data_IF_692444155203
#
_entry.id   IF_692444155203
#
_cell.length_a   1.000
_cell.length_b   1.000
_cell.length_c   1.000
_cell.angle_alpha   90.00
_cell.angle_beta   90.00
_cell.angle_gamma   90.00
#
_symmetry.space_group_name_H-M   'P 1'
#
loop_
_entity.id
_entity.type
_entity.pdbx_description
1 polymer ?
#
# COMPACT_ATOMS: atom_id res chain seq x y z
N UNK A 1 51.96 -2.40 -11.68
CA UNK A 1 50.44 -2.14 -12.28
C UNK A 1 49.69 -3.25 -12.27
N UNK A 2 48.82 -3.74 -10.66
CA UNK A 2 47.83 -4.18 -10.63
C UNK A 2 46.57 -3.30 -10.42
N UNK A 3 45.56 -4.19 -10.71
CA UNK A 3 44.10 -3.55 -11.52
C UNK A 3 43.16 -3.80 -10.23
N UNK A 4 42.99 -3.55 -8.97
CA UNK A 4 42.46 -3.26 -8.10
C UNK A 4 41.09 -3.66 -9.01
N UNK A 5 40.38 -5.25 -9.42
CA UNK A 5 39.10 -5.41 -10.00
C UNK A 5 37.88 -4.92 -8.52
N UNK A 6 37.21 -3.92 -8.65
CA UNK A 6 36.44 -3.24 -7.43
C UNK A 6 35.53 -4.32 -7.87
N UNK A 7 35.18 -5.45 -6.81
CA UNK A 7 33.88 -6.22 -6.72
C UNK A 7 32.47 -5.28 -6.13
N UNK A 8 32.27 -4.75 -7.49
CA UNK A 8 30.56 -3.85 -7.05
C UNK A 8 30.06 -5.41 -6.64
N UNK A 9 29.65 -6.03 -5.93
CA UNK A 9 28.66 -6.92 -4.75
C UNK A 9 27.54 -5.51 -4.44
N UNK A 10 26.34 -6.41 -5.27
CA UNK A 10 25.19 -5.56 -4.94
C UNK A 10 24.95 -5.24 -3.09
N UNK A 11 24.43 -3.77 -3.15
CA UNK A 11 24.73 -3.45 -1.17
C UNK A 11 23.33 -4.06 -0.95
N UNK A 12 22.50 -5.18 -1.34
CA UNK A 12 21.04 -5.56 -0.79
C UNK A 12 21.79 -6.89 -0.20
N UNK A 13 22.99 -7.62 -0.49
CA UNK A 13 23.99 -8.37 0.35
C UNK A 13 24.26 -8.04 1.71
N UNK A 14 24.41 -6.80 1.98
CA UNK A 14 24.99 -6.46 3.05
C UNK A 14 23.53 -6.46 3.76
N UNK A 15 22.61 -6.48 3.77
CA UNK A 15 21.11 -5.94 4.86
C UNK A 15 21.88 -7.38 6.06
N UNK A 16 21.88 -6.93 7.30
CA UNK A 16 21.97 -7.16 8.18
C UNK A 16 20.10 -7.89 8.96
N UNK A 17 19.93 -9.31 8.75
CA UNK A 17 19.09 -9.88 9.75
C UNK A 17 18.82 -9.05 11.05
N UNK A 18 18.00 -8.47 11.04
CA UNK A 18 18.13 -7.74 12.81
C UNK A 18 16.34 -7.27 12.37
N UNK A 19 15.50 -7.18 14.08
CA UNK A 19 14.60 -6.41 13.85
C UNK A 19 14.37 -5.34 13.29
N UNK A 20 13.12 -5.36 11.76
CA UNK A 20 12.62 -4.20 11.27
C UNK A 20 12.49 -3.10 11.96
N UNK A 21 11.57 -2.92 13.00
CA UNK A 21 11.41 -2.05 13.54
C UNK A 21 10.65 -2.41 15.31
N UNK A 22 11.30 -1.39 16.05
CA UNK A 22 10.97 -1.64 17.46
C UNK A 22 9.36 -1.59 17.26
N UNK A 23 8.34 -1.13 16.89
CA UNK A 23 6.46 -1.16 16.88
C UNK A 23 6.26 -2.37 16.37
N UNK A 24 7.14 -3.42 15.37
CA UNK A 24 6.67 -4.59 14.63
C UNK A 24 5.60 -5.07 15.37
N UNK A 25 6.37 -5.62 16.88
CA UNK A 25 5.41 -6.23 17.84
C UNK A 25 3.67 -5.47 18.03
N UNK A 26 3.59 -4.93 17.47
CA UNK A 26 2.17 -3.91 17.98
C UNK A 26 1.47 -3.88 16.58
N UNK A 27 2.14 -4.24 15.51
CA UNK A 27 1.52 -4.78 13.99
C UNK A 27 -0.47 -4.88 14.08
N UNK A 28 -0.87 -5.96 14.91
CA UNK A 28 -2.28 -6.09 15.13
C UNK A 28 -2.66 -5.03 15.70
N UNK A 29 -2.18 -3.97 16.69
CA UNK A 29 -2.79 -2.60 16.59
C UNK A 29 -2.81 -1.57 16.21
N UNK A 30 -1.57 -1.19 14.97
CA UNK A 30 -1.42 -0.52 14.22
C UNK A 30 -2.29 -0.78 12.87
N UNK A 31 -2.54 -2.01 12.57
CA UNK A 31 -3.67 -2.61 11.57
C UNK A 31 -4.91 -1.92 12.35
N UNK A 32 -5.34 -2.24 13.34
CA UNK A 32 -6.64 -1.89 14.04
C UNK A 32 -6.81 -0.30 13.99
N UNK A 33 -5.94 0.75 14.17
CA UNK A 33 -5.96 2.04 14.20
C UNK A 33 -5.68 2.45 13.05
N UNK A 34 -4.89 1.96 11.92
CA UNK A 34 -5.15 1.96 10.53
C UNK A 34 -6.47 1.87 9.98
N UNK A 35 -6.92 0.57 10.11
CA UNK A 35 -8.66 0.28 9.80
C UNK A 35 -9.79 1.36 10.13
N UNK A 36 -9.25 1.81 11.74
CA UNK A 36 -10.44 3.34 12.37
C UNK A 36 -10.11 4.02 11.24
N UNK A 37 -8.64 4.93 10.86
CA UNK A 37 -7.96 5.66 9.98
C UNK A 37 -9.01 5.61 8.95
N UNK A 38 -8.96 4.69 8.24
CA UNK A 38 -9.73 4.37 6.92
C UNK A 38 -11.06 4.78 6.51
N UNK A 39 -11.46 3.89 7.87
CA UNK A 39 -12.84 4.21 7.94
C UNK A 39 -13.58 5.58 7.72
N UNK A 40 -13.11 6.16 8.82
CA UNK A 40 -13.20 7.53 9.10
C UNK A 40 -12.75 8.32 8.06
N UNK A 41 -11.46 8.25 7.67
CA UNK A 41 -11.38 8.71 5.70
C UNK A 41 -12.20 8.53 4.94
N UNK A 42 -13.19 7.28 4.92
CA UNK A 42 -14.26 6.95 3.77
C UNK A 42 -15.53 7.59 4.27
N UNK A 43 -15.49 8.03 5.53
CA UNK A 43 -17.22 7.69 5.74
C UNK A 43 -17.46 9.15 5.79
N UNK A 44 -16.01 10.26 6.50
CA UNK A 44 -16.53 11.43 6.85
C UNK A 44 -15.73 12.57 5.68
N UNK A 45 -14.60 12.03 5.26
CA UNK A 45 -13.93 12.58 3.96
C UNK A 45 -14.40 12.24 3.12
N UNK A 46 -13.69 11.04 2.14
CA UNK A 46 -14.73 11.01 0.99
C UNK A 46 -16.12 11.20 1.15
N UNK A 47 -17.51 10.67 1.45
CA UNK A 47 -18.42 10.00 1.22
C UNK A 47 -19.08 11.62 1.40
N UNK A 48 -19.07 12.32 2.56
CA UNK A 48 -19.44 13.27 3.54
C UNK A 48 -19.10 14.60 2.22
N UNK A 49 -17.66 14.78 1.82
CA UNK A 49 -17.01 16.40 1.85
C UNK A 49 -16.76 15.90 0.24
N UNK A 50 -15.28 14.54 -0.20
CA UNK A 50 -14.99 15.07 -1.66
C UNK A 50 -16.10 14.42 -2.38
N UNK A 51 -16.71 13.93 -2.40
CA UNK A 51 -17.57 12.86 -3.50
C UNK A 51 -18.54 13.94 -4.09
N UNK A 52 -19.23 14.71 -3.16
CA UNK A 52 -20.38 15.62 -3.18
C UNK A 52 -19.92 16.72 -3.72
N UNK A 53 -18.74 16.98 -3.83
CA UNK A 53 -18.02 18.70 -4.09
C UNK A 53 -17.38 18.45 -5.49
N UNK A 54 -16.57 17.51 -5.63
CA UNK A 54 -15.70 16.99 -7.13
C UNK A 54 -16.73 16.23 -7.88
N UNK A 55 -17.64 15.76 -7.57
CA UNK A 55 -18.39 15.00 -8.54
C UNK A 55 -19.87 15.65 -9.21
N UNK A 56 -20.35 15.56 -9.86
CA UNK A 56 -21.67 16.56 -10.16
C UNK A 56 -22.34 15.74 -9.45
N UNK A 57 -23.86 16.29 -9.15
CA UNK A 57 -24.98 15.89 -8.26
C UNK A 57 -25.73 14.63 -9.53
N UNK A 58 -26.09 14.97 -10.98
CA UNK A 58 -26.04 14.18 -12.16
C UNK A 58 -25.51 12.47 -11.49
N UNK A 59 -24.24 12.51 -11.45
CA UNK A 59 -23.40 11.68 -12.02
C UNK A 59 -24.09 10.63 -10.95
N UNK A 60 -23.25 11.02 -8.85
CA UNK A 60 -23.63 10.68 -7.49
C UNK A 60 -25.48 10.07 -7.72
N UNK A 61 -26.02 10.90 -7.95
CA UNK A 61 -27.73 10.59 -8.22
C UNK A 61 -28.23 9.39 -8.37
N UNK A 62 -27.15 8.60 -9.72
CA UNK A 62 -27.72 7.90 -11.10
C UNK A 62 -27.12 6.36 -10.39
N UNK A 63 -26.46 6.45 -9.23
CA UNK A 63 -25.78 5.69 -8.80
C UNK A 63 -26.59 5.02 -7.47
N UNK A 64 -26.63 3.14 -7.40
CA UNK A 64 -27.28 2.46 -6.88
C UNK A 64 -26.69 2.69 -5.63
N UNK A 65 -27.56 2.44 -4.32
CA UNK A 65 -26.28 2.59 -3.25
C UNK A 65 -25.17 1.64 -2.71
N UNK A 66 -25.59 0.24 -3.94
CA UNK A 66 -24.31 -0.73 -3.87
C UNK A 66 -22.77 0.29 -4.73
N UNK A 67 -23.18 0.60 -5.79
CA UNK A 67 -22.31 1.09 -6.75
C UNK A 67 -21.31 2.52 -6.01
N UNK A 68 -22.29 3.24 -5.52
CA UNK A 68 -21.80 4.27 -4.92
C UNK A 68 -21.18 4.16 -3.71
N UNK A 69 -20.88 2.61 -3.32
CA UNK A 69 -20.33 2.04 -1.95
C UNK A 69 -18.70 1.80 -2.84
N UNK A 70 -19.00 0.77 -3.64
CA UNK A 70 -18.25 0.58 -4.19
C UNK A 70 -17.08 1.65 -5.32
N UNK A 71 -17.72 2.67 -5.55
CA UNK A 71 -17.19 4.14 -6.15
C UNK A 71 -16.29 4.29 -5.21
N UNK A 72 -17.04 4.88 -3.97
CA UNK A 72 -16.13 5.48 -2.76
C UNK A 72 -14.68 4.47 -2.31
N UNK A 73 -15.42 3.23 -2.07
CA UNK A 73 -14.25 2.34 -1.87
C UNK A 73 -13.14 2.64 -2.96
N UNK A 74 -13.03 2.83 -4.67
CA UNK A 74 -12.40 2.86 -5.47
C UNK A 74 -11.49 4.03 -5.25
N UNK A 75 -11.96 5.30 -4.37
CA UNK A 75 -10.83 6.36 -4.22
C UNK A 75 -10.24 6.12 -2.75
N UNK A 76 -10.86 5.45 -1.85
CA UNK A 76 -9.76 4.84 -0.76
C UNK A 76 -8.72 4.29 -1.31
N UNK A 77 -8.86 2.87 -2.25
CA UNK A 77 -8.09 2.22 -2.78
C UNK A 77 -6.77 3.17 -3.63
N UNK A 78 -7.36 3.71 -4.64
CA UNK A 78 -6.49 4.55 -5.15
C UNK A 78 -5.76 5.76 -3.90
N UNK A 79 -6.21 6.48 -3.66
CA UNK A 79 -6.04 6.95 -2.47
C UNK A 79 -4.45 6.81 -1.55
N UNK A 80 -5.21 5.05 -0.96
CA UNK A 80 -4.43 4.67 -0.27
C UNK A 80 -2.66 4.10 -0.86
N UNK A 81 -3.60 3.58 -2.12
CA UNK A 81 -2.05 3.66 -3.71
C UNK A 81 -0.80 4.61 -3.47
N UNK A 82 -1.41 5.80 -3.72
CA UNK A 82 -0.74 7.05 -4.21
C UNK A 82 0.11 7.51 -2.80
N UNK A 83 -0.54 7.24 -1.67
CA UNK A 83 -0.08 7.66 -0.45
C UNK A 83 1.39 6.81 0.08
N UNK A 84 0.69 5.40 -0.33
CA UNK A 84 2.03 4.24 -0.26
C UNK A 84 3.15 5.01 -0.84
N UNK A 85 3.39 4.54 -2.09
CA UNK A 85 3.95 5.08 -2.93
C UNK A 85 5.08 6.20 -2.26
N UNK A 86 3.73 7.34 -2.23
CA UNK A 86 5.41 8.64 -1.72
C UNK A 86 5.55 8.51 -0.36
N UNK A 87 5.10 7.21 0.35
CA UNK A 87 5.64 7.50 2.15
C UNK A 87 6.70 6.24 1.88
N UNK A 88 6.69 5.15 0.84
CA UNK A 88 7.64 4.42 0.87
C UNK A 88 8.91 3.99 0.16
N UNK A 89 8.94 5.59 -1.59
CA UNK A 89 9.56 5.71 -1.57
C UNK A 89 10.97 5.83 -0.95
N UNK A 90 10.88 7.18 -0.29
CA UNK A 90 11.91 7.15 0.26
C UNK A 90 12.95 6.21 1.42
N UNK A 91 11.62 5.80 2.34
CA UNK A 91 12.49 4.53 2.90
C UNK A 91 13.17 3.39 2.31
N UNK A 92 12.44 3.22 1.13
CA UNK A 92 12.61 1.74 0.33
C UNK A 92 13.98 2.21 -0.45
N UNK A 93 14.36 3.50 -1.19
CA UNK A 93 15.58 3.63 -2.03
C UNK A 93 16.55 3.93 -0.78
N UNK A 94 16.52 4.61 0.27
CA UNK A 94 17.64 4.98 1.34
C UNK A 94 18.23 3.54 1.87
N UNK A 95 17.34 2.22 2.02
CA UNK A 95 17.49 0.99 2.32
C UNK A 95 18.33 0.64 0.92
N UNK A 96 17.85 0.37 -0.23
CA UNK A 96 18.50 -0.50 -1.39
C UNK A 96 19.60 0.36 -1.73
N UNK A 97 19.88 1.45 -1.76
CA UNK A 97 21.07 2.03 -2.00
C UNK A 97 22.04 1.81 -0.94
N UNK A 98 21.78 1.44 -0.05
CA UNK A 98 22.67 1.27 1.20
C UNK A 98 22.83 2.48 1.87
N UNK A 99 21.87 3.83 1.75
CA UNK A 99 22.10 4.64 2.10
C UNK A 99 21.39 4.98 3.98
N UNK A 100 20.95 3.95 4.25
CA UNK A 100 20.63 3.43 5.72
C UNK A 100 19.82 2.20 5.75
N UNK A 101 19.76 1.61 7.16
CA UNK A 101 19.23 0.65 7.63
C UNK A 101 17.74 0.90 8.07
N UNK A 102 16.50 -0.26 7.95
CA UNK A 102 15.58 -0.31 9.36
C UNK A 102 15.46 0.77 10.10
N UNK A 103 16.26 0.55 10.93
CA UNK A 103 16.92 1.48 12.02
C UNK A 103 17.18 2.89 11.93
N UNK A 104 17.64 3.30 10.74
CA UNK A 104 18.11 4.83 10.41
C UNK A 104 16.61 5.72 10.91
N UNK A 105 16.70 6.81 11.68
CA UNK A 105 15.86 8.12 11.66
C UNK A 105 15.48 8.47 10.29
N UNK A 106 14.47 8.70 9.88
CA UNK A 106 13.60 8.79 8.87
C UNK A 106 14.34 10.31 8.71
N UNK A 107 14.50 11.05 9.61
CA UNK A 107 14.94 12.67 9.01
C UNK A 107 15.82 12.92 10.43
N UNK A 108 16.93 13.57 9.97
CA UNK A 108 17.46 14.14 11.53
C UNK A 108 16.93 15.15 12.20
N UNK A 109 16.91 13.88 13.61
CA UNK A 109 16.21 14.40 15.00
C UNK A 109 14.79 13.68 14.95
N UNK A 110 14.84 13.08 14.16
CA UNK A 110 12.89 12.19 13.87
C UNK A 110 13.55 11.35 15.11
N UNK A 111 12.50 10.66 15.48
CA UNK A 111 12.24 9.23 16.82
C UNK A 111 11.77 8.00 15.90
N UNK A 112 11.18 8.50 15.11
CA UNK A 112 10.53 7.83 13.87
C UNK A 112 11.57 7.42 12.89
N UNK A 113 11.89 6.00 12.70
CA UNK A 113 13.05 5.08 11.82
C UNK A 113 12.27 4.81 10.49
N UNK A 114 12.98 4.31 9.32
CA UNK A 114 12.91 4.08 8.32
C UNK A 114 11.88 2.38 8.09
N UNK A 115 11.84 1.73 8.88
CA UNK A 115 11.62 0.65 9.53
C UNK A 115 10.00 0.92 10.18
N UNK A 116 9.79 1.90 11.07
CA UNK A 116 8.68 1.89 11.64
C UNK A 116 7.84 3.09 10.45
N UNK A 117 8.16 3.26 9.33
CA UNK A 117 7.72 3.99 8.27
C UNK A 117 6.74 2.64 7.26
N UNK A 118 7.97 1.68 7.26
CA UNK A 118 7.44 0.40 6.57
C UNK A 118 6.43 -0.45 7.16
N UNK A 119 6.10 -0.43 8.51
CA UNK A 119 5.46 -1.48 9.34
C UNK A 119 4.37 -0.32 8.94
N UNK A 120 4.28 0.43 9.36
CA UNK A 120 2.73 1.02 9.14
C UNK A 120 2.20 1.24 8.14
N UNK A 121 3.09 1.19 6.83
CA UNK A 121 3.09 1.45 5.55
C UNK A 121 2.33 0.05 5.45
N UNK A 122 2.96 -1.17 5.55
CA UNK A 122 2.35 -2.80 5.17
C UNK A 122 1.08 -2.79 5.94
N UNK A 123 0.85 -2.43 7.00
CA UNK A 123 -0.24 -2.11 7.48
C UNK A 123 -1.48 -1.03 7.06
N UNK A 124 -1.21 -0.19 6.51
CA UNK A 124 -2.25 0.25 5.43
C UNK A 124 -2.35 -0.43 4.25
N UNK A 125 -1.18 -0.76 3.70
CA UNK A 125 -1.97 -1.82 1.87
C UNK A 125 -2.61 -2.82 2.61
N UNK A 126 -2.14 -4.00 4.20
CA UNK A 126 -3.21 -4.79 4.64
C UNK A 126 -4.76 -4.27 4.69
N UNK A 127 -5.14 -2.98 5.39
CA UNK A 127 -6.12 -2.73 5.14
C UNK A 127 -6.93 -1.81 4.00
N UNK A 128 -6.32 -1.49 2.90
CA UNK A 128 -6.85 -1.13 1.79
C UNK A 128 -7.88 -2.19 1.56
N UNK A 129 -6.93 -3.73 1.02
CA UNK A 129 -7.06 -4.98 0.71
C UNK A 129 -8.65 -5.44 1.22
N UNK A 130 -8.28 -5.55 2.60
CA UNK A 130 -9.34 -5.98 3.72
C UNK A 130 -10.36 -5.00 3.07
N UNK A 131 -10.72 -4.08 2.85
CA UNK A 131 -11.50 -2.93 2.61
C UNK A 131 -12.06 -3.29 1.64
N UNK A 132 -11.20 -3.36 0.00
CA UNK A 132 -11.64 -4.26 -0.99
C UNK A 132 -11.91 -5.36 -1.23
N UNK A 133 -12.17 -6.19 -0.56
CA UNK A 133 -12.91 -7.27 -0.05
C UNK A 133 -14.05 -7.24 0.30
N UNK A 134 -14.36 -6.32 1.40
CA UNK A 134 -15.54 -5.96 2.14
C UNK A 134 -16.74 -5.29 1.34
N UNK A 135 -16.16 -4.10 0.74
CA UNK A 135 -16.95 -3.18 0.35
C UNK A 135 -16.93 -3.62 -1.63
N UNK A 136 -16.74 -4.64 -2.10
CA UNK A 136 -16.66 -4.71 -3.43
C UNK A 136 -18.56 -5.62 -3.52
N UNK A 137 -19.05 -4.94 -4.47
CA UNK A 137 -20.02 -5.71 -4.34
C UNK A 137 -20.06 -7.21 -5.03
N UNK A 138 -19.33 -6.95 -6.48
CA UNK A 138 -18.55 -8.84 -6.62
C UNK A 138 -17.28 -8.67 -7.02
N UNK A 139 -16.65 -9.24 -7.06
CA UNK A 139 -15.58 -9.82 -6.90
C UNK A 139 -14.89 -10.94 -7.67
N UNK A 140 -14.05 -11.21 -8.61
CA UNK A 140 -13.68 -12.22 -9.47
C UNK A 140 -12.97 -13.30 -8.67
N UNK A 141 -13.06 -14.88 -8.66
CA UNK A 141 -12.78 -15.40 -8.17
C UNK A 141 -10.99 -15.11 -7.96
N UNK A 142 -10.24 -14.76 -8.93
CA UNK A 142 -8.85 -14.44 -9.20
C UNK A 142 -8.82 -13.35 -8.34
N UNK A 143 -9.27 -12.36 -8.34
CA UNK A 143 -9.40 -10.97 -7.96
C UNK A 143 -9.34 -11.23 -6.42
N UNK A 144 -10.28 -11.85 -5.76
CA UNK A 144 -10.44 -12.50 -4.53
C UNK A 144 -8.97 -13.36 -4.14
N UNK A 145 -8.86 -14.36 -4.60
CA UNK A 145 -7.56 -15.06 -4.49
C UNK A 145 -6.37 -14.02 -4.19
N UNK A 146 -6.13 -13.08 -5.39
CA UNK A 146 -5.43 -12.20 -5.14
C UNK A 146 -5.26 -11.33 -3.93
N UNK A 147 -6.25 -10.28 -3.27
CA UNK A 147 -6.06 -9.59 -2.26
C UNK A 147 -6.00 -10.77 -1.38
N UNK A 148 -6.35 -11.79 -1.07
CA UNK A 148 -6.37 -12.86 0.03
C UNK A 148 -4.69 -13.00 -0.09
N UNK A 149 -4.20 -13.47 -1.09
CA UNK A 149 -2.85 -13.99 -1.47
C UNK A 149 -1.82 -12.33 -0.76
N UNK A 150 -2.49 -11.36 -1.33
CA UNK A 150 -1.59 -10.17 -0.85
C UNK A 150 -1.85 -9.73 0.59
N UNK A 151 -2.96 -10.35 1.31
CA UNK A 151 -2.57 -9.80 3.04
C UNK A 151 -2.01 -10.78 3.52
N UNK A 152 -1.95 -12.47 3.50
CA UNK A 152 -1.20 -13.51 3.61
C UNK A 152 0.40 -13.39 3.56
N UNK A 153 0.80 -12.60 2.74
CA UNK A 153 2.07 -12.34 1.91
C UNK A 153 2.61 -11.18 3.04
N UNK A 154 1.91 -10.10 3.25
CA UNK A 154 2.02 -9.00 3.63
C UNK A 154 2.31 -9.42 5.64
N UNK A 155 1.29 -10.40 5.67
CA UNK A 155 0.92 -10.30 7.16
C UNK A 155 2.00 -11.40 7.89
N UNK A 156 2.56 -12.32 7.05
CA UNK A 156 3.55 -13.60 7.29
C UNK A 156 5.15 -12.94 7.71
N UNK A 157 5.29 -11.43 6.22
CA UNK A 157 6.40 -11.04 6.15
C UNK A 157 6.72 -9.86 7.73
N UNK A 158 5.75 -9.65 7.78
CA UNK A 158 5.49 -8.35 9.33
C UNK A 158 5.93 -9.82 10.55
N UNK A 159 5.32 -11.18 10.67
CA UNK A 159 5.54 -12.05 11.61
C UNK A 159 7.05 -12.45 11.23
N UNK A 160 7.39 -12.52 10.46
CA UNK A 160 8.67 -13.22 9.85
C UNK A 160 9.79 -12.27 10.70
N UNK A 161 9.70 -10.83 10.21
CA UNK A 161 10.35 -9.73 10.62
C UNK A 161 10.81 -9.68 12.15
N UNK A 162 9.38 -10.25 13.15
CA UNK A 162 9.50 -9.61 14.54
C UNK A 162 10.30 -10.97 15.30
N UNK A 163 9.95 -12.19 14.05
CA UNK A 163 10.96 -13.81 14.65
C UNK A 163 11.85 -13.92 13.93
N UNK A 164 12.95 -13.03 13.55
CA UNK A 164 14.20 -12.93 12.79
C UNK A 164 15.26 -13.87 12.99
N UNK A 165 15.81 -13.88 14.53
CA UNK A 165 15.80 -15.06 15.43
C UNK A 165 16.60 -16.42 14.88
N UNK A 166 15.01 -16.83 14.35
CA UNK A 166 15.21 -18.28 13.60
C UNK A 166 14.68 -18.05 12.12
N UNK A 167 14.57 -16.45 11.64
CA UNK A 167 14.50 -16.74 10.01
C UNK A 167 15.76 -16.03 9.77
N UNK A 168 16.31 -16.26 9.09
CA UNK A 168 17.87 -15.53 8.51
C UNK A 168 17.57 -14.81 7.68
N UNK A 169 16.40 -14.85 6.70
CA UNK A 169 15.93 -13.95 5.43
C UNK A 169 14.92 -12.80 5.77
N UNK A 170 14.48 -12.49 6.60
CA UNK A 170 13.22 -12.34 7.10
C UNK A 170 13.43 -10.90 6.65
N UNK A 171 14.46 -10.10 6.68
CA UNK A 171 14.48 -8.23 6.71
C UNK A 171 14.32 -8.77 5.07
N UNK A 172 14.92 -9.67 4.46
CA UNK A 172 15.16 -9.46 2.92
C UNK A 172 13.57 -9.69 2.37
N UNK A 173 12.92 -10.61 2.64
CA UNK A 173 11.60 -10.95 2.47
C UNK A 173 10.54 -9.79 3.01
N UNK A 174 10.64 -9.06 4.08
CA UNK A 174 9.98 -7.79 3.88
C UNK A 174 10.53 -6.61 2.95
N UNK A 175 11.58 -6.27 2.91
CA UNK A 175 12.07 -5.43 1.65
C UNK A 175 11.65 -5.84 0.46
N UNK A 176 11.55 -7.30 0.09
CA UNK A 176 10.85 -7.81 -1.30
C UNK A 176 9.32 -7.68 -1.22
N UNK A 177 9.12 -7.97 -0.49
CA UNK A 177 7.43 -7.51 -0.49
C UNK A 177 6.76 -6.19 -0.79
N UNK A 178 7.89 -4.98 -0.31
CA UNK A 178 7.50 -3.92 -0.68
C UNK A 178 7.86 -3.51 -2.07
N UNK A 179 9.18 -4.22 -2.49
CA UNK A 179 9.45 -4.13 -3.93
C UNK A 179 8.22 -4.92 -5.05
N UNK A 180 7.80 -5.79 -4.70
CA UNK A 180 6.73 -6.27 -5.40
C UNK A 180 5.30 -5.80 -5.32
N UNK A 181 5.44 -5.08 -4.32
CA UNK A 181 3.77 -4.50 -3.95
C UNK A 181 3.95 -3.26 -4.70
N UNK A 182 5.47 -2.69 -4.71
CA UNK A 182 5.40 -1.15 -6.07
C UNK A 182 4.99 -1.44 -7.22
N UNK A 183 5.58 -2.44 -8.27
CA UNK A 183 5.66 -2.78 -9.24
C UNK A 183 4.31 -3.39 -9.54
N UNK A 184 3.39 -3.66 -8.49
CA UNK A 184 1.76 -3.91 -8.71
C UNK A 184 1.45 -2.76 -8.48
N UNK A 185 1.72 -1.38 -7.89
CA UNK A 185 1.39 -0.15 -7.98
C UNK A 185 1.59 0.55 -9.23
N UNK A 186 2.38 0.56 -9.80
CA UNK A 186 2.64 1.02 -11.29
C UNK A 186 2.43 0.61 -12.47
N UNK A 187 1.36 -0.59 -12.13
CA UNK A 187 1.01 -1.21 -13.24
C UNK A 187 -0.63 -0.33 -13.62
N UNK A 188 -0.02 0.09 -14.79
CA UNK A 188 -1.39 1.13 -15.09
C UNK A 188 -2.38 0.29 -15.93
N UNK A 189 -2.88 -1.04 -15.72
CA UNK A 189 -3.78 -1.93 -16.05
C UNK A 189 -4.78 -1.96 -14.94
N UNK A 190 -4.74 -1.75 -13.62
CA UNK A 190 -5.66 -1.82 -12.74
C UNK A 190 -6.63 -0.90 -12.01
N UNK A 191 -6.45 0.37 -13.23
CA UNK A 191 -7.76 0.84 -13.04
C UNK A 191 -8.84 0.84 -14.81
N UNK A 192 -9.59 -0.22 -14.26
CA UNK A 192 -10.29 -1.06 -15.79
C UNK A 192 -10.90 0.55 -16.14
N UNK A 193 -10.47 0.61 -17.55
CA UNK A 193 -10.43 1.81 -17.95
C UNK A 193 -12.02 1.54 -18.65
N UNK A 194 -12.57 0.58 -18.32
CA UNK A 194 -14.32 0.38 -18.52
C UNK A 194 -15.31 0.82 -17.76
N UNK A 195 -14.22 1.35 -16.28
CA UNK A 195 -15.46 2.26 -15.38
C UNK A 195 -14.79 3.71 -15.60
N UNK A 196 -13.84 4.09 -16.25
CA UNK A 196 -13.51 5.64 -16.31
C UNK A 196 -14.26 5.72 -17.76
N UNK A 197 -14.40 4.83 -18.91
CA UNK A 197 -15.06 4.98 -20.08
C UNK A 197 -16.48 5.07 -19.77
N UNK A 198 -17.30 4.32 -18.71
CA UNK A 198 -18.69 4.46 -18.41
C UNK A 198 -18.75 5.67 -17.43
N UNK A 199 -17.68 6.71 -16.71
CA UNK A 199 -17.59 7.58 -16.80
C UNK A 199 -17.54 8.86 -17.50
N UNK A 200 -17.16 8.56 -18.39
CA UNK A 200 -16.79 9.51 -19.55
C UNK A 200 -17.76 9.78 -20.93
N UNK A 201 -18.45 8.13 -21.24
CA UNK A 201 -19.25 7.99 -21.99
C UNK A 201 -20.99 8.66 -21.63
N UNK A 202 -20.97 8.58 -19.82
CA UNK A 202 -22.66 9.21 -20.02
C UNK A 202 -21.79 10.88 -19.68
N UNK A 203 -20.73 11.05 -20.02
CA UNK A 203 -20.65 12.70 -20.40
C UNK A 203 -20.01 12.94 -21.68
N UNK A 204 -20.12 12.21 -22.33
CA UNK A 204 -19.92 12.03 -24.14
C UNK A 204 -21.20 11.90 -25.20
N UNK A 205 -22.44 11.80 -24.58
CA UNK A 205 -23.72 11.49 -25.62
C UNK A 205 -24.34 12.27 -25.47
N UNK A 206 -24.49 13.36 -25.74
CA UNK A 206 -25.59 14.41 -25.70
C UNK A 206 -25.19 15.31 -26.91
N UNK A 207 -24.96 15.13 -28.24
CA UNK A 207 -24.55 15.65 -29.46
C UNK A 207 -25.19 14.92 -30.71
N UNK A 208 -26.24 14.47 -30.66
CA UNK A 208 -27.43 15.11 -31.98
C UNK A 208 -29.01 14.08 -31.98
#
# INVERSE_FOLDING_TARGET
MHQNVGTHHPHVEKLVNQLVSQIAPFSGLILTIAACVVAAVRIYLLDAVVIPRVYSPAVVKDLSAAQRRSFVNHHVAAGSKILLILVTAYPLFAILVGHGAPHTPLAPGSSATLGDVLIVSSQIFTVMYVFELFYRDTISPIAFAHHVGAIVVAQSAVAMSINFDHESDAVYEFILCFIWGEFFLLSPGETPPHLWARATNLCGDRSL
#
